data_IF_466724320575
#
_entry.id   IF_466724320575
#
_cell.length_a   1.000
_cell.length_b   1.000
_cell.length_c   1.000
_cell.angle_alpha   90.00
_cell.angle_beta   90.00
_cell.angle_gamma   90.00
#
_symmetry.space_group_name_H-M   'P 1'
#
loop_
_entity.id
_entity.type
_entity.pdbx_description
1 polymer ?
#
# COMPACT_ATOMS: atom_id res chain seq x y z
N UNK A 1 1.98 -9.87 20.78
CA UNK A 1 0.94 -9.06 21.13
C UNK A 1 1.57 -7.73 20.11
N UNK A 2 1.33 -6.90 18.62
CA UNK A 2 1.46 -5.78 18.33
C UNK A 2 0.67 -4.86 18.56
N UNK A 3 1.00 -4.09 19.49
CA UNK A 3 -0.06 -2.73 20.00
C UNK A 3 -1.03 -2.45 18.61
N UNK A 4 -2.00 -1.89 18.79
CA UNK A 4 -2.48 -1.33 18.13
C UNK A 4 -2.00 -0.07 18.14
N UNK A 5 -1.40 0.80 16.99
CA UNK A 5 -1.23 1.75 17.20
C UNK A 5 -2.17 3.08 17.68
N UNK A 6 -1.88 3.85 18.46
CA UNK A 6 -2.11 4.91 18.28
C UNK A 6 -2.15 5.96 17.38
N UNK A 7 -3.32 6.51 17.29
CA UNK A 7 -3.20 7.59 16.09
C UNK A 7 -1.99 8.87 16.40
N UNK A 8 -2.63 9.62 18.03
CA UNK A 8 -1.14 10.44 18.44
C UNK A 8 0.07 9.87 18.36
N UNK A 9 0.77 8.92 18.61
CA UNK A 9 1.93 7.97 18.36
C UNK A 9 2.03 8.11 17.25
N UNK A 10 1.02 7.69 16.20
CA UNK A 10 1.59 7.29 14.68
C UNK A 10 1.88 9.06 13.85
N UNK A 11 1.09 9.85 14.39
CA UNK A 11 0.88 11.27 14.12
C UNK A 11 2.38 11.57 14.01
N UNK A 12 2.59 11.81 15.41
CA UNK A 12 4.33 11.69 16.14
C UNK A 12 5.06 11.25 15.15
N UNK A 13 5.42 10.23 14.91
CA UNK A 13 6.17 9.33 13.90
C UNK A 13 6.56 9.81 12.61
N UNK A 14 5.55 10.63 12.25
CA UNK A 14 5.19 11.38 10.75
C UNK A 14 5.02 13.19 11.20
N UNK A 15 5.32 13.51 12.27
CA UNK A 15 4.98 15.03 12.51
C UNK A 15 5.76 16.13 11.52
N UNK A 16 7.22 15.87 11.07
CA UNK A 16 8.02 16.47 10.20
C UNK A 16 7.56 16.55 8.71
N UNK A 17 6.60 15.46 8.72
CA UNK A 17 6.43 14.99 7.00
C UNK A 17 5.30 15.26 6.43
N UNK A 18 4.58 16.70 7.17
CA UNK A 18 3.29 17.10 6.28
C UNK A 18 3.61 17.50 4.80
N UNK A 19 2.87 16.19 3.65
CA UNK A 19 3.24 16.33 2.59
C UNK A 19 3.67 14.98 2.00
N UNK A 20 5.07 14.20 2.53
CA UNK A 20 5.48 13.29 2.32
C UNK A 20 4.31 11.78 2.36
N UNK A 21 4.75 11.20 1.38
CA UNK A 21 3.61 9.63 1.54
C UNK A 21 4.81 8.41 1.83
N UNK A 22 4.54 7.98 3.56
CA UNK A 22 5.59 6.88 3.62
C UNK A 22 5.32 5.59 2.60
N UNK A 23 6.73 4.88 2.36
CA UNK A 23 6.77 4.12 1.62
C UNK A 23 6.70 2.64 2.33
N UNK A 24 5.75 1.90 1.67
CA UNK A 24 5.46 0.43 2.58
C UNK A 24 5.64 -0.73 1.97
N UNK A 25 7.08 -1.04 2.78
CA UNK A 25 7.97 -2.99 2.14
C UNK A 25 6.95 -3.52 2.52
N UNK A 26 6.88 -5.27 2.47
CA UNK A 26 7.22 -6.00 2.62
C UNK A 26 8.31 -6.58 2.59
N UNK A 27 9.24 -7.02 3.73
CA UNK A 27 10.77 -6.73 3.63
C UNK A 27 10.95 -8.26 3.13
N UNK A 28 11.63 -8.57 2.11
CA UNK A 28 12.07 -9.61 1.23
C UNK A 28 11.13 -10.05 0.32
N UNK A 29 9.79 -9.80 0.21
CA UNK A 29 9.00 -10.00 -0.59
C UNK A 29 9.55 -10.45 -2.10
N UNK A 30 9.09 -10.85 -2.70
CA UNK A 30 9.94 -11.23 -4.65
C UNK A 30 8.45 -11.12 -5.13
N UNK A 31 8.34 -11.01 -6.28
CA UNK A 31 6.92 -11.55 -7.64
C UNK A 31 6.17 -12.34 -7.14
N UNK A 32 6.99 -13.75 -6.77
CA UNK A 32 6.14 -14.70 -6.23
C UNK A 32 4.99 -14.83 -5.31
N UNK A 33 5.11 -13.94 -4.66
CA UNK A 33 4.77 -13.60 -3.64
C UNK A 33 2.65 -12.80 -3.55
N UNK A 34 2.92 -12.03 -4.97
CA UNK A 34 1.57 -11.25 -5.16
C UNK A 34 0.56 -12.39 -4.95
N UNK A 35 0.81 -13.07 -5.50
CA UNK A 35 -0.74 -14.14 -5.73
C UNK A 35 -1.59 -14.23 -4.23
N UNK A 36 -0.36 -14.56 -2.96
CA UNK A 36 -0.40 -14.70 -1.73
C UNK A 36 -1.32 -13.64 -0.83
N UNK A 37 -0.76 -12.67 -1.38
CA UNK A 37 -1.07 -11.49 -0.92
C UNK A 37 -2.17 -11.33 -1.61
N UNK A 38 -2.63 -10.90 -2.82
CA UNK A 38 -4.18 -11.01 -3.52
C UNK A 38 -4.90 -11.78 -2.64
N UNK A 39 -5.01 -13.04 -2.41
CA UNK A 39 -5.37 -14.26 -2.14
C UNK A 39 -6.06 -13.37 -0.36
N UNK A 40 -4.88 -13.33 0.24
CA UNK A 40 -4.96 -12.74 2.27
C UNK A 40 -6.15 -11.64 1.83
N UNK A 41 -5.72 -10.60 0.93
CA UNK A 41 -6.49 -9.32 1.19
C UNK A 41 -7.73 -9.36 0.11
N UNK A 42 -7.86 -10.23 -0.27
CA UNK A 42 -9.23 -10.75 -0.93
C UNK A 42 -10.64 -11.30 0.62
N UNK A 43 -9.50 -12.19 1.17
CA UNK A 43 -10.53 -12.82 2.37
C UNK A 43 -10.96 -11.95 3.49
N UNK A 44 -10.14 -10.98 3.60
CA UNK A 44 -10.29 -9.84 4.38
C UNK A 44 -11.69 -8.63 4.43
N UNK A 45 -12.36 -9.23 3.14
CA UNK A 45 -13.74 -8.03 2.70
C UNK A 45 -13.44 -6.99 2.23
N UNK A 46 -12.26 -6.13 2.22
CA UNK A 46 -11.78 -4.62 2.10
C UNK A 46 -12.27 -4.52 0.30
N UNK A 47 -12.30 -3.93 0.06
CA UNK A 47 -12.94 -2.92 -1.08
C UNK A 47 -11.48 -3.11 -1.64
N UNK A 48 -11.17 -3.26 -2.92
CA UNK A 48 -10.07 -3.39 -4.18
C UNK A 48 -10.33 -3.12 -5.28
N UNK A 49 -9.78 -1.95 -6.04
CA UNK A 49 -10.25 -1.76 -6.92
C UNK A 49 -8.87 -1.48 -7.86
N UNK A 50 -8.77 -1.12 -9.16
CA UNK A 50 -7.87 -0.83 -10.13
C UNK A 50 -8.01 0.45 -9.32
N UNK A 51 -7.05 1.63 -10.14
CA UNK A 51 -6.64 3.10 -9.46
C UNK A 51 -7.08 3.88 -10.04
N UNK A 52 -8.16 3.49 -10.56
CA UNK A 52 -9.57 4.01 -11.26
C UNK A 52 -10.54 4.55 -9.76
N UNK A 53 -10.55 3.33 -9.11
CA UNK A 53 -11.25 3.36 -7.63
C UNK A 53 -12.66 2.98 -7.68
N UNK A 54 -13.19 1.94 -8.90
CA UNK A 54 -14.14 1.25 -9.46
C UNK A 54 -14.21 0.20 -9.58
N UNK A 55 -13.11 0.12 -10.45
CA UNK A 55 -13.30 -1.22 -11.48
C UNK A 55 -12.81 -2.24 -10.40
N UNK A 56 -13.36 -3.01 -10.41
CA UNK A 56 -12.42 -4.75 -9.55
C UNK A 56 -12.02 -5.10 -9.90
N UNK A 57 -10.73 -5.28 -8.92
CA UNK A 57 -9.44 -6.04 -9.07
C UNK A 57 -9.88 -7.51 -9.83
N UNK A 58 -9.15 -8.05 -11.01
CA UNK A 58 -8.48 -9.18 -11.22
C UNK A 58 -8.22 -10.01 -10.19
N UNK A 59 -8.50 -11.18 -10.64
CA UNK A 59 -8.15 -12.48 -9.97
C UNK A 59 -7.03 -12.77 -9.48
N UNK A 60 -6.03 -12.66 -10.01
CA UNK A 60 -4.45 -13.24 -10.41
C UNK A 60 -3.49 -11.29 -10.86
N UNK A 61 -2.15 -10.90 -10.10
CA UNK A 61 -1.81 -9.82 -10.51
C UNK A 61 -1.40 -10.18 -11.95
N UNK A 62 -1.28 -11.15 -12.51
CA UNK A 62 -0.63 -11.61 -14.16
C UNK A 62 -2.13 -11.34 -15.11
N UNK A 63 -3.37 -10.75 -14.20
CA UNK A 63 -4.11 -10.40 -15.42
C UNK A 63 -4.20 -8.89 -15.40
N UNK A 64 -3.41 -8.72 -14.72
CA UNK A 64 -3.08 -6.43 -14.29
C UNK A 64 -2.79 -6.69 -15.60
N UNK A 65 -2.65 -5.54 -15.95
CA UNK A 65 -1.96 -4.68 -17.33
C UNK A 65 -0.47 -4.47 -16.87
N UNK A 66 0.84 -4.61 -17.47
CA UNK A 66 1.64 -4.16 -16.78
C UNK A 66 1.95 -2.72 -16.62
N UNK A 67 2.41 -2.41 -15.43
CA UNK A 67 2.49 -1.14 -14.87
C UNK A 67 1.09 -0.99 -14.29
N UNK A 68 0.30 -1.59 -14.01
CA UNK A 68 -1.35 -0.82 -13.38
C UNK A 68 -0.76 -1.31 -11.72
N UNK A 69 -1.38 -0.44 -11.07
CA UNK A 69 -1.37 -0.21 -9.69
C UNK A 69 -3.15 -0.48 -9.18
N UNK A 70 -2.71 -0.48 -7.76
CA UNK A 70 -4.50 -1.28 -7.75
C UNK A 70 -4.34 -0.36 -5.99
N UNK A 71 -5.59 -0.16 -5.54
CA UNK A 71 -6.28 0.16 -4.35
C UNK A 71 -6.47 -0.46 -3.47
N UNK A 72 -6.76 -0.50 -2.14
CA UNK A 72 -7.00 -1.21 -1.36
C UNK A 72 -7.83 -0.68 -0.08
N UNK A 73 -8.79 -0.86 0.13
CA UNK A 73 -9.75 0.15 1.40
C UNK A 73 -9.89 -0.32 2.68
N UNK A 74 -9.10 -0.30 3.59
CA UNK A 74 -9.05 -1.19 5.33
C UNK A 74 -9.95 -0.65 5.78
N UNK A 75 -10.26 0.79 5.55
CA UNK A 75 -11.54 1.10 6.36
C UNK A 75 -11.93 2.40 5.10
N UNK A 76 -13.43 3.09 5.66
CA UNK A 76 -14.08 4.06 4.30
C UNK A 76 -13.12 4.91 3.95
N UNK A 77 -12.43 5.50 4.49
CA UNK A 77 -11.31 6.87 4.05
C UNK A 77 -10.13 6.41 4.01
N UNK A 78 -9.49 5.28 3.79
CA UNK A 78 -8.01 4.99 3.94
C UNK A 78 -7.55 3.95 2.70
N UNK A 79 -7.16 4.90 2.11
CA UNK A 79 -6.87 3.73 0.54
C UNK A 79 -5.18 3.57 0.56
N UNK A 80 -4.88 2.35 0.09
CA UNK A 80 -3.63 2.00 -0.07
C UNK A 80 -3.17 1.40 -1.19
N UNK A 81 -2.37 2.01 -1.88
CA UNK A 81 -1.91 2.02 -3.53
C UNK A 81 -0.54 1.14 -3.45
N UNK A 82 -1.12 -0.48 -4.31
CA UNK A 82 -0.18 -1.38 -4.48
C UNK A 82 0.52 -1.07 -5.70
N UNK A 83 2.17 -1.44 -5.60
CA UNK A 83 1.98 -1.50 -7.21
C UNK A 83 3.20 -2.83 -7.26
N UNK A 84 2.28 -3.47 -8.52
CA UNK A 84 2.79 -5.01 -8.51
C UNK A 84 3.91 -4.89 -9.45
N UNK A 85 4.96 -5.80 -9.39
CA UNK A 85 6.18 -5.59 -9.76
C UNK A 85 7.08 -6.48 -9.54
N UNK A 86 8.38 -6.86 -10.04
CA UNK A 86 9.28 -7.93 -9.86
C UNK A 86 10.09 -7.87 -8.48
N UNK A 87 10.21 -6.73 -8.36
CA UNK A 87 11.03 -5.93 -7.01
C UNK A 87 10.29 -6.38 -5.87
N UNK A 88 9.65 -7.05 -5.69
CA UNK A 88 8.55 -6.93 -4.18
C UNK A 88 7.36 -6.45 -4.31
N UNK A 89 6.96 -6.75 -2.86
CA UNK A 89 5.36 -6.05 -2.39
C UNK A 89 5.46 -4.70 -1.87
N UNK A 90 5.51 -3.76 -2.63
CA UNK A 90 5.70 -2.11 -1.99
C UNK A 90 3.72 -1.70 -2.32
N UNK A 91 3.74 -1.03 -1.32
CA UNK A 91 2.76 0.35 -1.24
C UNK A 91 2.71 1.74 -0.74
N UNK A 92 1.84 2.76 -1.34
CA UNK A 92 2.53 4.11 -0.46
C UNK A 92 0.86 4.16 0.06
N UNK A 93 1.37 4.86 1.20
CA UNK A 93 0.18 5.50 2.31
C UNK A 93 0.09 6.79 2.40
N UNK A 94 -1.50 7.52 1.77
CA UNK A 94 -1.92 8.67 2.25
C UNK A 94 -1.81 9.41 3.70
N UNK A 95 -0.96 9.65 4.47
CA UNK A 95 -1.35 10.33 5.45
C UNK A 95 -2.05 11.48 5.62
N UNK A 96 -2.72 12.03 5.04
CA UNK A 96 -3.99 12.65 4.99
C UNK A 96 -5.24 12.05 5.13
N UNK A 97 -5.18 10.85 5.23
CA UNK A 97 -6.23 10.09 5.07
C UNK A 97 -6.44 8.92 6.49
N UNK A 98 -5.46 8.82 7.27
CA UNK A 98 -5.06 8.91 8.89
C UNK A 98 -5.52 9.96 9.61
N UNK A 99 -6.47 10.53 8.94
CA UNK A 99 -7.13 11.38 10.27
C UNK A 99 -7.94 11.22 11.48
N UNK A 100 -8.30 10.02 11.57
CA UNK A 100 -8.69 9.19 12.65
C UNK A 100 -8.18 7.93 13.13
N UNK A 101 -8.72 7.38 14.53
CA UNK A 101 -7.69 6.15 15.00
C UNK A 101 -8.41 5.14 14.30
N UNK A 102 -9.86 5.10 13.32
CA UNK A 102 -10.22 3.65 12.77
C UNK A 102 -9.45 3.74 11.40
N UNK A 103 -8.87 4.79 10.91
CA UNK A 103 -8.26 4.77 9.51
C UNK A 103 -6.62 4.33 10.01
N UNK A 104 -6.01 4.81 11.02
CA UNK A 104 -5.20 3.64 11.34
C UNK A 104 -5.05 2.44 12.15
N UNK A 105 -5.90 2.48 12.45
CA UNK A 105 -6.47 0.54 12.76
C UNK A 105 -6.51 -0.34 11.89
N UNK A 106 -7.09 0.13 10.78
CA UNK A 106 -7.42 -0.33 9.04
C UNK A 106 -5.87 -0.17 8.58
N UNK A 107 -4.97 0.67 8.78
CA UNK A 107 -3.49 0.49 8.27
C UNK A 107 -2.63 -0.71 9.31
N UNK A 108 -3.11 -0.92 10.27
CA UNK A 108 -2.19 -1.93 11.24
C UNK A 108 -2.94 -2.90 10.64
N UNK A 109 -4.20 -3.40 10.52
CA UNK A 109 -4.89 -4.80 10.06
C UNK A 109 -4.45 -5.11 8.82
N UNK A 110 -3.81 -3.97 7.90
CA UNK A 110 -3.62 -4.16 6.32
C UNK A 110 -2.06 -4.95 7.03
N UNK A 111 -1.47 -4.38 7.32
CA UNK A 111 0.03 -4.44 7.76
C UNK A 111 0.29 -6.13 8.68
N UNK A 112 -0.73 -6.07 9.24
CA UNK A 112 -0.75 -7.76 9.99
C UNK A 112 -1.24 -8.83 8.61
N UNK A 113 -1.91 -8.47 7.68
CA UNK A 113 -2.62 -9.70 7.40
C UNK A 113 -1.24 -9.82 5.99
N UNK A 114 -0.67 -8.56 5.27
CA UNK A 114 0.46 -8.82 4.50
C UNK A 114 1.70 -9.59 5.62
N UNK A 115 1.81 -9.44 6.74
CA UNK A 115 2.86 -9.85 7.28
C UNK A 115 2.54 -11.32 7.75
N UNK A 116 1.32 -11.82 8.13
CA UNK A 116 0.87 -13.18 8.18
C UNK A 116 1.10 -13.84 6.73
N UNK A 117 0.12 -12.87 5.56
CA UNK A 117 0.12 -13.68 4.38
C UNK A 117 1.49 -14.40 3.78
N UNK A 118 2.41 -13.46 4.59
CA UNK A 118 3.90 -13.29 3.43
C UNK A 118 4.83 -14.40 4.45
N UNK A 119 4.54 -14.36 5.80
CA UNK A 119 5.50 -14.65 6.83
C UNK A 119 6.77 -13.61 7.05
N UNK A 120 6.81 -12.27 7.13
CA UNK A 120 7.96 -11.34 6.38
C UNK A 120 6.94 -9.99 7.50
N UNK A 121 8.43 -9.23 7.91
CA UNK A 121 8.26 -8.14 8.18
C UNK A 121 7.61 -6.86 7.75
N UNK A 122 6.80 -6.04 7.68
CA UNK A 122 6.16 -4.56 7.13
C UNK A 122 6.38 -3.61 7.59
N UNK A 123 7.37 -2.73 6.89
CA UNK A 123 7.88 -1.62 7.62
C UNK A 123 6.99 -0.53 6.56
N UNK A 124 7.11 0.59 7.02
CA UNK A 124 6.47 2.01 6.85
C UNK A 124 7.82 2.65 6.96
N UNK A 125 8.54 3.63 6.10
CA UNK A 125 9.53 4.27 5.75
C UNK A 125 9.26 5.68 5.07
N UNK A 126 9.50 6.68 5.75
CA UNK A 126 9.66 7.66 5.55
C UNK A 126 10.45 7.74 4.10
N UNK A 127 10.03 8.81 3.15
CA UNK A 127 10.86 9.20 2.14
C UNK A 127 11.14 10.24 1.92
N UNK A 128 12.89 11.05 2.49
CA UNK A 128 12.73 12.12 2.86
C UNK A 128 13.19 13.00 1.45
N UNK A 129 13.39 12.34 0.26
CA UNK A 129 14.00 12.32 -0.79
C UNK A 129 12.99 12.83 -2.42
N UNK A 130 11.84 12.88 -1.68
CA UNK A 130 10.58 12.86 -2.77
C UNK A 130 10.42 14.04 -4.08
N UNK A 131 11.58 14.71 -4.25
CA UNK A 131 11.66 15.52 -5.67
C UNK A 131 11.57 15.08 -6.84
N UNK A 132 11.48 13.63 -7.03
CA UNK A 132 11.56 13.01 -8.68
C UNK A 132 10.50 12.23 -8.34
N UNK A 133 9.81 11.57 -9.46
CA UNK A 133 9.18 10.14 -9.37
C UNK A 133 9.50 9.01 -10.07
N UNK A 134 9.20 7.82 -8.97
CA UNK A 134 9.65 6.52 -9.03
C UNK A 134 9.97 6.40 -10.40
N UNK A 135 10.85 5.55 -10.04
CA UNK A 135 11.51 5.08 -11.96
C UNK A 135 10.21 3.69 -12.84
N UNK A 136 9.28 3.76 -11.98
CA UNK A 136 8.04 2.86 -12.54
C UNK A 136 6.92 3.69 -14.03
N UNK A 137 7.21 5.27 -13.48
CA UNK A 137 6.76 6.13 -14.38
C UNK A 137 7.21 7.25 -15.20
N UNK A 138 8.09 6.45 -16.12
CA UNK A 138 9.01 6.69 -17.24
C UNK A 138 8.71 6.62 -18.69
N UNK A 139 7.32 6.56 -19.20
CA UNK A 139 6.49 6.39 -20.79
C UNK A 139 5.19 6.56 -20.32
N UNK A 140 4.44 7.25 -21.02
CA UNK A 140 4.75 8.37 -22.46
C UNK A 140 4.02 10.15 -21.72
N UNK A 141 4.32 11.16 -21.61
CA UNK A 141 3.96 12.17 -22.66
C UNK A 141 5.11 12.84 -23.32
N UNK A 142 4.99 12.37 -24.05
CA UNK A 142 5.45 12.88 -25.64
C UNK A 142 4.15 13.62 -26.47
N UNK A 143 3.70 14.65 -26.06
CA UNK A 143 2.55 15.57 -26.59
C UNK A 143 3.53 16.25 -27.81
N UNK A 144 3.17 16.09 -29.00
CA UNK A 144 3.90 16.61 -30.55
C UNK A 144 4.95 15.42 -30.77
#
# INVERSE_FOLDING_TARGET
>A
MISRIDLAAFSKLFEDELGTLPDGEVEGATAADWDRVLAALRATGWRMTLQDGSTPLPASVAELPIHDSFAVWPASRTRINFFPGPDGVFFDVDLRELEVQRSVDGLSDLMRCLGTATGRNVVLRSDPDRVAPKPHNQQLLRLS
#
